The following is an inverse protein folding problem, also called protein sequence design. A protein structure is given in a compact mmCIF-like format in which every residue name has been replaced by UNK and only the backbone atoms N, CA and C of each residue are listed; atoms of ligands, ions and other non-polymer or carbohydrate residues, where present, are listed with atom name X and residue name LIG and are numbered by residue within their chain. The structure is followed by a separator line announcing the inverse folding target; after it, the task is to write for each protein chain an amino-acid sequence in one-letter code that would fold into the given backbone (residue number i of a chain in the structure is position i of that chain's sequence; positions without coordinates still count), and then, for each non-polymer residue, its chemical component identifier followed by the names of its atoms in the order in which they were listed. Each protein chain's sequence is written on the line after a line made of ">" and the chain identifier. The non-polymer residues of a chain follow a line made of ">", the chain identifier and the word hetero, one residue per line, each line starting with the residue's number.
data_IF_365351090142
#
_entry.id   IF_365351090142
#
_cell.length_a   1.000
_cell.length_b   1.000
_cell.length_c   1.000
_cell.angle_alpha   90.00
_cell.angle_beta   90.00
_cell.angle_gamma   90.00
#
_symmetry.space_group_name_H-M   'P 1'
#
loop_
_entity.id
_entity.type
_entity.pdbx_description
1 polymer ?
#
# COMPACT_ATOMS: atom_id res chain seq x y z
N UNK A 1 5.48 4.49 -6.24
CA UNK A 1 5.21 4.54 -4.80
C UNK A 1 5.94 4.19 -3.97
N UNK A 2 6.02 4.27 -2.59
CA UNK A 2 7.39 3.51 -1.67
C UNK A 2 6.18 3.10 -0.27
N UNK A 3 6.57 1.49 0.16
CA UNK A 3 6.27 1.40 0.88
C UNK A 3 7.47 1.69 2.25
N UNK A 4 6.83 2.63 3.25
CA UNK A 4 7.71 3.77 4.17
C UNK A 4 7.57 2.14 5.61
N UNK A 5 6.67 2.33 5.85
CA UNK A 5 6.55 1.21 7.22
C UNK A 5 5.34 0.08 6.90
N UNK A 6 6.12 -1.61 7.85
CA UNK A 6 5.07 -2.00 7.88
C UNK A 6 4.82 -2.60 9.60
N UNK A 7 3.79 -1.93 9.65
CA UNK A 7 3.27 -3.01 11.31
C UNK A 7 2.76 -4.33 11.32
N UNK A 8 2.39 -4.73 12.14
CA UNK A 8 1.75 -6.05 12.71
C UNK A 8 0.75 -5.53 13.82
N UNK A 9 -0.61 -5.68 13.52
CA UNK A 9 -1.49 -5.62 14.78
C UNK A 9 -2.44 -7.13 14.83
N UNK A 10 -2.45 -7.55 15.83
CA UNK A 10 -3.13 -8.76 16.27
C UNK A 10 -3.04 -9.70 15.05
N UNK A 11 -1.52 -9.86 14.65
CA UNK A 11 -1.29 -10.60 13.33
C UNK A 11 -2.02 -10.15 12.07
N UNK A 12 -2.23 -9.29 12.21
CA UNK A 12 -2.65 -8.49 10.65
C UNK A 12 -1.59 -7.70 10.40
N UNK A 13 -0.45 -8.12 8.88
CA UNK A 13 0.33 -6.98 8.47
C UNK A 13 -0.82 -5.98 8.02
N UNK A 14 0.01 -4.39 8.52
CA UNK A 14 -0.69 -3.22 7.79
C UNK A 14 0.64 -2.47 7.52
N UNK A 15 0.39 -2.14 5.82
CA UNK A 15 1.44 -1.43 5.18
C UNK A 15 1.16 0.27 5.00
N UNK A 16 1.80 1.31 5.47
CA UNK A 16 1.89 2.28 5.16
C UNK A 16 2.74 2.67 3.82
N UNK A 17 2.19 3.23 2.84
CA UNK A 17 2.40 3.74 1.79
C UNK A 17 2.24 5.04 1.27
N UNK A 18 3.74 5.62 0.60
CA UNK A 18 3.71 6.88 0.41
C UNK A 18 3.48 7.01 -0.91
N UNK A 19 2.76 7.91 -1.43
CA UNK A 19 2.81 7.99 -2.49
C UNK A 19 2.61 9.81 -3.03
N UNK A 20 2.73 9.66 -4.52
CA UNK A 20 2.87 11.28 -4.97
C UNK A 20 1.84 11.95 -4.87
N UNK A 21 0.28 11.44 -5.28
CA UNK A 21 -0.44 12.18 -5.43
C UNK A 21 -1.47 12.05 -4.00
N UNK A 22 -1.36 11.07 -2.87
CA UNK A 22 -2.22 11.46 -1.71
C UNK A 22 -0.52 10.75 -0.59
N UNK A 23 -0.79 12.11 0.30
CA UNK A 23 0.67 11.69 1.72
C UNK A 23 0.71 10.63 1.78
N UNK A 24 0.15 9.56 2.08
CA UNK A 24 -0.33 8.31 2.54
C UNK A 24 -1.05 7.08 2.44
N UNK A 25 -1.39 5.62 1.81
CA UNK A 25 -2.01 5.23 1.47
C UNK A 25 -1.75 3.93 2.58
N UNK A 26 -3.37 3.99 3.55
CA UNK A 26 -2.61 2.78 4.38
C UNK A 26 -3.30 1.06 3.83
N UNK A 27 -2.62 0.11 3.74
CA UNK A 27 -3.28 -1.00 3.37
C UNK A 27 -3.76 -1.67 4.77
N UNK A 28 -4.47 -2.60 5.39
CA UNK A 28 -4.77 -3.37 5.94
C UNK A 28 -4.97 -4.96 5.56
N UNK A 29 -4.48 -6.34 5.58
CA UNK A 29 -4.93 -7.07 5.16
C UNK A 29 -4.33 -8.51 5.79
N UNK A 30 -5.29 -9.16 5.56
CA UNK A 30 -5.21 -10.61 6.35
C UNK A 30 -3.68 -11.46 6.94
N UNK A 31 -3.19 -12.39 8.20
CA UNK A 31 -2.36 -13.21 7.74
C UNK A 31 -1.57 -14.09 7.02
N UNK A 32 -2.40 -14.01 5.99
CA UNK A 32 -2.13 -14.86 4.52
C UNK A 32 -1.50 -14.40 3.70
N UNK A 33 -1.40 -12.50 3.54
CA UNK A 33 -1.10 -11.71 2.68
C UNK A 33 0.66 -11.57 2.94
N UNK A 34 1.13 -11.94 1.94
CA UNK A 34 2.49 -11.95 1.67
C UNK A 34 3.18 -11.07 1.35
N UNK A 35 4.59 -10.34 1.62
CA UNK A 35 5.11 -9.63 1.24
C UNK A 35 5.05 -9.41 -0.29
N UNK A 36 5.15 -10.38 -1.09
CA UNK A 36 5.40 -10.27 -2.30
C UNK A 36 3.56 -9.94 -3.15
N UNK A 37 2.45 -10.15 -2.68
CA UNK A 37 1.36 -9.91 -2.62
C UNK A 37 0.77 -8.22 -2.22
N UNK A 38 1.97 -7.46 -1.49
CA UNK A 38 1.68 -5.78 -1.19
C UNK A 38 2.56 -5.51 -2.60
N UNK A 39 3.45 -5.77 -2.98
CA UNK A 39 4.70 -5.82 -4.17
C UNK A 39 3.60 -5.76 -5.78
N UNK A 40 2.41 -6.79 -5.71
CA UNK A 40 1.79 -6.99 -7.09
C UNK A 40 0.84 -5.93 -6.71
N UNK A 41 0.23 -5.63 -5.51
CA UNK A 41 -0.74 -4.77 -5.38
C UNK A 41 -0.26 -3.26 -5.81
N UNK A 42 0.64 -3.08 -5.10
CA UNK A 42 1.38 -1.52 -5.61
C UNK A 42 1.80 -1.28 -6.94
N UNK A 43 2.56 -2.62 -7.68
CA UNK A 43 2.01 -2.04 -9.09
C UNK A 43 1.31 -2.05 -10.08
N UNK A 44 -0.01 -2.92 -9.32
CA UNK A 44 -1.22 -2.53 -9.92
C UNK A 44 -1.57 -1.21 -9.82
N UNK A 45 -1.81 -0.92 -8.40
CA UNK A 45 -2.24 0.56 -8.13
C UNK A 45 -1.42 1.86 -8.46
N UNK A 46 0.25 1.71 -9.49
CA UNK A 46 0.66 2.57 -9.26
C UNK A 46 0.64 3.48 -10.70
N UNK A 47 0.26 3.06 -11.91
CA UNK A 47 -0.79 3.55 -13.04
C UNK A 47 -1.82 4.44 -12.42
N UNK A 48 -2.25 3.93 -11.60
CA UNK A 48 -3.98 4.40 -11.52
C UNK A 48 -3.85 5.59 -10.26
N UNK A 49 -3.09 5.40 -9.69
CA UNK A 49 -2.42 6.61 -8.21
C UNK A 49 -1.97 7.86 -8.53
N UNK A 50 -0.97 7.17 -9.70
CA UNK A 50 -0.37 8.50 -10.80
C UNK A 50 -0.98 9.10 -10.99
N UNK A 51 -1.98 8.74 -12.03
CA UNK A 51 -2.87 9.55 -12.62
C UNK A 51 -4.16 10.03 -12.31
N UNK A 52 -4.09 9.51 -10.88
CA UNK A 52 -5.89 10.30 -10.21
C UNK A 52 -5.81 11.64 -10.14
N UNK A 53 -6.84 11.99 -10.99
CA UNK A 53 -7.24 13.99 -10.96
C UNK A 53 -7.89 13.90 -9.46
N UNK A 54 -6.75 14.82 -8.62
CA UNK A 54 -7.61 15.11 -7.26
C UNK A 54 -7.96 16.36 -7.75
N UNK A 55 -9.66 16.72 -8.18
CA UNK A 55 -10.52 17.29 -8.31
C UNK A 55 -10.25 18.78 -6.85
#
# INVERSE_FOLDING_TARGET
>A
MIIYKQNIENGIPIYEIITKTFKTITVKSDETFSKNDIYKLLSLLESDVDNMKLS
#
